data_IF_977011532821
#
_entry.id   IF_977011532821
#
_cell.length_a   1.000
_cell.length_b   1.000
_cell.length_c   1.000
_cell.angle_alpha   90.00
_cell.angle_beta   90.00
_cell.angle_gamma   90.00
#
_symmetry.space_group_name_H-M   'P 1'
#
loop_
_entity.id
_entity.type
_entity.pdbx_description
1 polymer ?
#
# COMPACT_ATOMS: atom_id res chain seq x y z
N UNK A 1 -5.75 -5.87 17.14
CA UNK A 1 -5.20 -4.96 18.12
C UNK A 1 -4.44 -3.90 18.37
N UNK A 2 -3.68 -3.86 19.19
CA UNK A 2 -3.61 -2.13 19.67
C UNK A 2 -2.47 -1.81 18.79
N UNK A 3 -2.69 -0.39 18.53
CA UNK A 3 -1.67 -0.07 17.76
C UNK A 3 0.02 -0.15 17.72
N UNK A 4 0.09 0.20 19.10
CA UNK A 4 1.93 0.15 19.48
C UNK A 4 1.81 -1.79 19.06
N UNK A 5 1.26 -2.68 19.63
CA UNK A 5 1.76 -3.93 18.94
C UNK A 5 1.63 -4.59 17.22
N UNK A 6 0.48 -3.41 16.56
CA UNK A 6 0.63 -3.77 15.01
C UNK A 6 2.09 -3.20 14.84
N UNK A 7 2.34 -2.12 15.22
CA UNK A 7 3.61 -1.27 14.54
C UNK A 7 4.71 -2.30 14.54
N UNK A 8 4.97 -2.69 16.41
CA UNK A 8 6.15 -3.82 16.66
C UNK A 8 6.09 -5.20 15.67
N UNK A 9 4.61 -5.59 15.39
CA UNK A 9 4.87 -6.66 14.44
C UNK A 9 5.39 -6.37 13.17
N UNK A 10 4.88 -5.73 12.39
CA UNK A 10 4.76 -4.96 11.09
C UNK A 10 6.87 -4.71 11.42
N UNK A 11 7.25 -4.14 12.44
CA UNK A 11 8.68 -3.71 12.02
C UNK A 11 9.53 -4.90 12.02
N UNK A 12 8.91 -5.66 13.00
CA UNK A 12 9.84 -7.50 13.09
C UNK A 12 9.70 -7.70 12.20
N UNK A 13 8.52 -8.10 11.17
CA UNK A 13 8.32 -8.53 10.34
C UNK A 13 9.36 -8.36 8.98
N UNK A 14 9.35 -6.63 8.51
CA UNK A 14 9.98 -6.30 7.34
C UNK A 14 11.47 -6.43 7.79
N UNK A 15 12.08 -6.50 9.47
CA UNK A 15 13.58 -6.81 9.64
C UNK A 15 14.09 -8.18 8.99
N UNK A 16 13.25 -9.20 9.39
CA UNK A 16 13.86 -10.49 9.23
C UNK A 16 13.48 -11.35 7.36
N UNK A 17 12.63 -10.29 6.41
CA UNK A 17 12.45 -11.28 5.35
C UNK A 17 12.50 -10.12 3.78
N UNK A 18 13.24 -10.45 3.01
CA UNK A 18 13.98 -9.91 1.98
C UNK A 18 13.01 -10.48 0.61
N UNK A 19 12.09 -9.73 0.38
CA UNK A 19 11.17 -10.05 -0.88
C UNK A 19 11.40 -9.08 -2.13
N UNK A 20 11.89 -9.76 -2.90
CA UNK A 20 12.45 -9.05 -4.14
C UNK A 20 11.74 -9.06 -5.65
N UNK A 21 10.50 -9.62 -5.66
CA UNK A 21 9.84 -9.77 -6.28
C UNK A 21 8.55 -9.53 -6.81
N UNK A 22 7.39 -8.71 -7.65
CA UNK A 22 6.23 -8.41 -7.47
C UNK A 22 5.19 -9.60 -7.12
N UNK A 23 4.43 -9.20 -6.06
CA UNK A 23 3.20 -9.90 -6.27
C UNK A 23 2.71 -10.49 -7.28
N UNK A 24 1.79 -11.98 -7.16
CA UNK A 24 1.08 -12.06 -8.42
C UNK A 24 -0.19 -11.40 -8.50
N UNK A 25 -0.85 -10.76 -7.31
CA UNK A 25 -1.50 -9.63 -7.02
C UNK A 25 -1.58 -8.66 -7.51
N UNK A 26 -0.15 -8.30 -8.06
CA UNK A 26 0.50 -6.79 -8.91
C UNK A 26 0.43 -7.11 -10.43
N UNK A 27 0.68 -8.42 -10.76
CA UNK A 27 0.60 -8.85 -11.92
C UNK A 27 -0.51 -8.72 -12.55
N UNK A 28 -1.50 -9.38 -11.60
CA UNK A 28 -3.02 -9.13 -11.75
C UNK A 28 -3.34 -7.98 -12.30
N UNK A 29 -3.17 -6.76 -11.49
CA UNK A 29 -3.83 -5.30 -11.19
C UNK A 29 -2.98 -5.00 -12.56
N UNK A 30 -1.76 -5.28 -12.69
CA UNK A 30 -1.42 -4.67 -13.84
C UNK A 30 -2.04 -4.66 -14.99
N UNK A 31 -2.06 -5.79 -15.11
CA UNK A 31 -3.11 -6.67 -16.75
C UNK A 31 -4.19 -6.04 -16.69
N UNK A 32 -4.65 -5.31 -15.75
CA UNK A 32 -6.22 -4.41 -15.91
C UNK A 32 -5.87 -3.13 -15.82
N UNK A 33 -4.89 -2.91 -15.61
CA UNK A 33 -4.56 -1.33 -16.24
C UNK A 33 -3.63 -0.64 -16.49
N UNK A 34 -2.49 -1.75 -17.70
CA UNK A 34 -1.72 -1.25 -18.60
C UNK A 34 -2.38 -0.64 -19.39
N UNK A 35 -3.60 -0.27 -19.75
CA UNK A 35 -3.69 0.71 -21.13
C UNK A 35 -3.95 1.97 -19.99
N UNK A 36 -4.23 2.11 -18.86
CA UNK A 36 -4.35 3.54 -17.88
C UNK A 36 -2.82 3.70 -17.69
N UNK A 37 -3.08 5.28 -17.73
CA UNK A 37 -1.50 6.09 -17.23
C UNK A 37 -2.68 6.69 -15.71
N UNK A 38 -1.40 7.19 -14.53
CA UNK A 38 -1.95 7.86 -13.54
C UNK A 38 -1.23 8.07 -12.41
N UNK A 39 -1.62 7.94 -10.92
CA UNK A 39 -1.00 7.94 -9.80
C UNK A 39 -1.15 6.35 -9.35
N UNK A 40 -0.57 5.65 -8.16
CA UNK A 40 -1.22 4.22 -7.83
C UNK A 40 -0.77 5.14 -6.40
N UNK A 41 -1.67 4.95 -5.41
CA UNK A 41 -1.47 4.84 -3.83
C UNK A 41 -1.19 3.26 -3.99
N UNK A 42 -0.43 2.99 -3.29
CA UNK A 42 -0.56 1.60 -2.09
C UNK A 42 -0.19 1.31 -0.70
N UNK A 43 -1.42 1.46 -0.43
CA UNK A 43 -1.82 0.84 0.88
C UNK A 43 -1.46 -0.22 1.67
N UNK A 44 -0.28 0.11 2.97
CA UNK A 44 0.29 -0.98 3.22
C UNK A 44 1.27 -1.24 2.67
N UNK A 45 2.05 -0.82 2.01
CA UNK A 45 3.18 -1.22 1.13
C UNK A 45 4.25 -1.84 1.57
N UNK A 46 4.79 -1.76 3.27
CA UNK A 46 5.42 -2.52 3.13
C UNK A 46 6.69 -2.25 2.89
N UNK A 47 7.89 -3.75 2.66
CA UNK A 47 8.61 -3.30 1.77
C UNK A 47 8.83 -2.94 0.42
N UNK A 48 8.11 -2.22 0.07
CA UNK A 48 7.42 -1.35 -1.39
C UNK A 48 7.53 -2.46 -2.68
N UNK A 49 7.71 -4.03 -2.59
CA UNK A 49 8.37 -5.01 -3.79
C UNK A 49 6.82 -4.61 -4.82
N UNK A 50 5.42 -4.30 -4.67
CA UNK A 50 5.02 -4.33 -5.57
C UNK A 50 4.63 -2.30 -6.12
N UNK A 51 5.18 -1.73 -5.38
CA UNK A 51 5.25 -0.70 -5.39
C UNK A 51 6.59 0.25 -6.71
N UNK A 52 7.71 -0.20 -6.20
CA UNK A 52 8.84 -0.45 -7.33
C UNK A 52 8.15 -1.34 -9.02
N UNK A 53 7.62 -2.45 -8.35
CA UNK A 53 7.41 -2.98 -9.90
C UNK A 53 6.46 -2.01 -10.79
N UNK A 54 4.87 -1.39 -9.84
CA UNK A 54 4.36 -0.38 -10.81
C UNK A 54 5.18 0.97 -11.56
N UNK A 55 6.01 1.10 -10.28
CA UNK A 55 6.77 2.41 -10.48
C UNK A 55 8.13 1.97 -11.97
N UNK A 56 8.11 0.19 -11.99
CA UNK A 56 9.16 0.51 -13.54
C UNK A 56 8.33 0.33 -14.37
N UNK A 57 6.93 -0.39 -14.16
CA UNK A 57 6.09 0.10 -15.34
C UNK A 57 5.22 1.40 -15.57
N UNK A 58 6.22 2.50 -14.92
CA UNK A 58 5.98 3.78 -15.82
C UNK A 58 4.83 4.58 -15.00
N UNK A 59 4.37 3.57 -13.77
CA UNK A 59 3.35 4.39 -13.07
C UNK A 59 4.36 5.47 -11.31
N UNK A 60 3.19 6.48 -11.52
CA UNK A 60 3.34 7.39 -10.58
C UNK A 60 3.09 6.52 -8.88
N UNK A 61 3.74 6.26 -8.27
CA UNK A 61 3.80 5.93 -7.32
C UNK A 61 3.86 6.35 -5.76
N UNK A 62 2.69 6.62 -4.67
CA UNK A 62 3.33 6.69 -3.36
C UNK A 62 2.66 5.08 -2.66
N UNK A 63 3.66 4.76 -1.77
CA UNK A 63 3.40 3.77 -0.76
C UNK A 63 3.00 4.37 0.26
N UNK A 64 2.27 4.17 1.33
CA UNK A 64 2.16 4.70 2.51
C UNK A 64 2.22 2.96 3.60
N UNK A 65 2.34 3.50 4.79
CA UNK A 65 2.38 2.36 5.45
C UNK A 65 2.65 3.07 7.15
N UNK A 66 2.47 2.12 7.96
CA UNK A 66 2.85 2.60 9.66
C UNK A 66 3.84 2.46 9.58
N UNK A 67 4.59 1.16 9.48
CA UNK A 67 6.00 0.73 9.71
C UNK A 67 7.12 1.48 9.38
N UNK A 68 8.10 2.48 10.25
CA UNK A 68 8.74 3.44 10.02
C UNK A 68 10.22 2.56 9.30
N UNK A 69 10.43 1.31 9.90
CA UNK A 69 11.45 0.21 9.25
C UNK A 69 11.60 0.32 7.72
N UNK A 70 9.86 -0.26 7.61
CA UNK A 70 9.83 -0.21 6.19
C UNK A 70 9.77 0.58 5.46
N UNK A 71 9.39 1.87 5.40
CA UNK A 71 9.12 3.17 4.59
C UNK A 71 11.12 3.81 4.64
N UNK A 72 11.86 3.76 6.05
CA UNK A 72 13.24 4.18 5.48
C UNK A 72 14.22 3.02 4.71
N UNK A 73 13.87 1.81 4.71
CA UNK A 73 14.18 1.05 3.60
C UNK A 73 13.85 1.16 2.45
N UNK A 74 12.51 1.59 1.67
CA UNK A 74 12.43 1.82 0.45
C UNK A 74 12.62 3.22 0.28
N UNK A 75 12.83 3.77 1.24
CA UNK A 75 13.69 5.21 0.88
C UNK A 75 14.55 5.21 0.35
N UNK A 76 15.64 4.71 0.94
CA UNK A 76 17.17 4.20 0.33
C UNK A 76 17.43 3.52 -0.73
N UNK A 77 15.99 3.19 -1.49
CA UNK A 77 15.98 3.09 -3.10
C UNK A 77 15.35 3.70 -3.90
N UNK A 78 16.03 4.81 -3.85
CA UNK A 78 15.55 6.28 -4.79
C UNK A 78 15.59 5.52 -5.95
N UNK A 79 14.31 6.39 -6.75
CA UNK A 79 14.18 6.29 -8.15
C UNK A 79 12.70 7.51 -8.49
N UNK A 80 12.72 7.68 -9.76
CA UNK A 80 12.03 8.41 -9.82
C UNK A 80 10.25 8.25 -9.86
N UNK A 81 10.04 9.15 -9.60
CA UNK A 81 8.00 9.10 -9.87
C UNK A 81 7.45 8.02 -8.44
N UNK A 82 8.71 7.53 -7.37
CA UNK A 82 7.63 6.78 -6.48
C UNK A 82 8.38 8.07 -5.35
N UNK A 83 6.61 7.66 -4.22
CA UNK A 83 7.39 8.36 -2.63
C UNK A 83 6.83 7.18 -1.49
N UNK A 84 7.80 7.45 -0.45
CA UNK A 84 6.98 6.61 0.18
C UNK A 84 6.76 7.17 1.33
N UNK A 85 5.75 7.70 2.19
CA UNK A 85 5.69 7.87 3.54
C UNK A 85 5.37 7.32 4.59
N UNK A 86 5.49 7.01 5.81
CA UNK A 86 4.93 6.37 7.57
C UNK A 86 3.61 7.21 7.73
N UNK A 87 2.52 6.33 7.35
CA UNK A 87 1.22 6.67 7.08
C UNK A 87 0.28 6.24 8.02
N UNK A 88 -0.53 7.14 9.24
CA UNK A 88 -1.32 6.43 10.17
C UNK A 88 -2.99 6.57 9.63
N UNK A 89 -3.29 5.35 8.97
CA UNK A 89 -4.52 5.77 8.71
C UNK A 89 -5.68 6.35 9.24
N UNK A 90 -5.47 5.77 10.72
CA UNK A 90 -6.17 6.25 11.98
C UNK A 90 -6.37 7.87 12.20
N UNK A 91 -5.46 8.47 11.56
CA UNK A 91 -4.95 10.05 11.76
C UNK A 91 -6.16 10.76 10.96
N UNK A 92 -6.88 10.43 10.15
CA UNK A 92 -7.52 11.04 9.44
C UNK A 92 -6.92 11.85 8.61
N UNK A 93 -5.78 12.51 8.16
CA UNK A 93 -4.89 13.13 7.01
C UNK A 93 -5.48 12.56 6.14
N UNK A 94 -5.13 13.30 4.68
CA UNK A 94 -4.95 13.12 3.47
C UNK A 94 -3.78 13.04 2.89
N UNK A 95 -3.82 12.02 1.62
CA UNK A 95 -2.49 11.88 1.30
C UNK A 95 -2.47 12.01 -0.01
N UNK A 96 -3.83 11.88 -1.15
CA UNK A 96 -3.61 13.17 -2.49
C UNK A 96 -4.61 12.41 -2.76
N UNK A 97 -4.89 12.48 -3.79
CA UNK A 97 -5.98 11.96 -5.24
C UNK A 97 -5.15 10.78 -6.29
N UNK A 98 -5.72 9.99 -6.51
CA UNK A 98 -4.92 8.80 -7.43
C UNK A 98 -5.96 7.97 -8.46
N UNK A 99 -6.18 7.36 -9.42
CA UNK A 99 -6.57 6.95 -10.55
C UNK A 99 -6.73 5.40 -9.67
N UNK A 100 -5.57 5.13 -9.07
CA UNK A 100 -5.59 3.77 -8.90
C UNK A 100 -4.79 3.59 -7.10
N UNK A 101 -6.39 2.77 -6.67
CA UNK A 101 -5.81 2.40 -5.13
C UNK A 101 -5.62 1.00 -4.79
N UNK A 102 -4.63 0.42 -4.61
CA UNK A 102 -4.00 -0.41 -4.21
C UNK A 102 -3.96 -0.85 -2.81
N UNK A 103 -4.62 -2.09 -2.85
CA UNK A 103 -4.41 -3.09 -0.99
C UNK A 103 -4.48 -4.22 -1.17
N UNK A 104 -3.10 -4.93 -0.28
CA UNK A 104 -2.91 -6.30 -0.56
C UNK A 104 -2.36 -6.52 1.20
N UNK A 105 -3.46 -7.93 0.91
CA UNK A 105 -3.27 -8.74 2.52
C UNK A 105 -3.19 -7.57 3.94
N UNK A 106 -4.14 -6.06 3.54
CA UNK A 106 -3.95 -5.14 4.89
C UNK A 106 -5.08 -5.24 5.77
N UNK A 107 -6.38 -5.85 4.79
CA UNK A 107 -7.41 -6.21 5.34
C UNK A 107 -7.91 -6.73 6.91
N UNK A 108 -6.78 -8.20 6.86
CA UNK A 108 -6.76 -8.94 7.74
C UNK A 108 -6.36 -9.02 8.78
N UNK A 109 -5.35 -7.67 9.19
CA UNK A 109 -4.41 -7.37 10.37
C UNK A 109 -5.12 -6.13 10.91
N UNK A 110 -6.32 -5.73 10.67
CA UNK A 110 -6.78 -4.55 11.28
C UNK A 110 -8.48 -4.95 11.72
N UNK A 111 -8.96 -4.06 13.00
CA UNK A 111 -10.40 -4.09 13.22
C UNK A 111 -10.67 -3.47 13.01
N UNK A 112 -12.33 -3.35 13.27
CA UNK A 112 -13.53 -2.88 12.34
C UNK A 112 -13.41 -1.17 12.55
N UNK A 113 -12.86 -0.86 13.98
CA UNK A 113 -12.36 0.81 13.59
C UNK A 113 -10.82 1.24 12.52
N UNK A 114 -10.10 0.47 12.17
CA UNK A 114 -9.45 0.84 11.43
C UNK A 114 -9.88 0.66 9.79
N UNK A 115 -10.06 -0.45 9.76
CA UNK A 115 -11.54 -0.48 8.42
C UNK A 115 -12.28 0.43 8.00
N UNK A 116 -12.87 0.99 8.90
CA UNK A 116 -13.68 1.95 8.85
C UNK A 116 -12.59 3.12 8.48
N UNK A 117 -11.38 3.77 9.22
CA UNK A 117 -11.02 4.73 8.89
C UNK A 117 -10.11 4.56 7.20
N UNK A 118 -9.74 2.91 6.72
CA UNK A 118 -9.31 2.90 5.51
C UNK A 118 -10.53 3.30 4.48
N UNK A 119 -11.90 2.76 5.16
CA UNK A 119 -12.63 2.85 4.03
C UNK A 119 -13.08 4.41 4.04
N UNK A 120 -13.07 5.60 4.51
CA UNK A 120 -12.71 6.60 4.99
C UNK A 120 -11.36 7.36 3.60
N UNK A 121 -10.22 6.88 4.28
CA UNK A 121 -8.79 6.84 3.19
C UNK A 121 -9.20 7.27 1.40
N UNK A 122 -9.80 5.76 1.36
CA UNK A 122 -9.71 5.38 0.09
C UNK A 122 -11.17 6.82 -0.47
N UNK A 123 -12.38 6.92 0.22
CA UNK A 123 -13.05 7.66 -0.21
C UNK A 123 -12.25 9.26 -0.77
N UNK A 124 -11.37 9.36 0.76
CA UNK A 124 -10.93 11.05 0.46
C UNK A 124 -10.02 11.08 -0.80
N UNK A 125 -9.55 9.55 -1.14
CA UNK A 125 -8.24 9.25 -2.14
C UNK A 125 -8.88 9.48 -3.32
N UNK A 126 -9.74 8.81 -3.90
CA UNK A 126 -10.61 8.76 -5.31
C UNK A 126 -10.56 10.09 -5.96
N UNK A 127 -10.47 9.72 -7.11
CA UNK A 127 -10.88 10.60 -8.44
C UNK A 127 -12.63 10.04 -8.70
N UNK A 128 -13.31 10.38 -9.45
CA UNK A 128 -14.89 9.59 -10.03
C UNK A 128 -14.52 8.73 -10.71
N UNK A 129 -13.22 8.28 -11.21
CA UNK A 129 -13.05 6.79 -12.18
C UNK A 129 -12.12 5.72 -11.98
N UNK A 130 -11.70 6.41 -10.19
CA UNK A 130 -10.47 5.33 -9.83
C UNK A 130 -10.80 4.00 -9.14
N UNK A 131 -10.47 3.67 -9.94
CA UNK A 131 -10.18 2.05 -9.70
C UNK A 131 -9.84 1.43 -7.96
N UNK A 132 -10.15 0.55 -7.64
CA UNK A 132 -9.68 -0.06 -6.56
C UNK A 132 -9.34 -1.50 -6.48
N UNK A 133 -7.97 -2.14 -6.13
CA UNK A 133 -8.05 -3.20 -6.15
C UNK A 133 -7.69 -3.36 -4.12
N UNK A 134 -8.33 -4.66 -4.04
CA UNK A 134 -8.12 -5.34 -2.91
C UNK A 134 -7.91 -6.91 -3.13
N UNK A 135 -6.46 -7.25 -2.03
CA UNK A 135 -5.95 -8.83 -1.87
C UNK A 135 -6.52 -8.88 -0.51
N UNK A 136 -7.14 -9.97 0.33
CA UNK A 136 -7.02 -10.35 1.61
C UNK A 136 -7.10 -11.62 1.66
N UNK A 137 -7.01 -12.07 2.80
CA UNK A 137 -7.04 -13.59 3.05
C UNK A 137 -8.88 -13.66 4.15
N UNK A 138 -9.17 -14.88 3.42
CA UNK A 138 -10.31 -15.14 3.99
C UNK A 138 -10.43 -16.01 5.39
N UNK A 139 -10.87 -16.36 6.26
CA UNK A 139 -10.46 -17.42 7.23
C UNK A 139 -10.59 -18.68 6.89
N UNK A 140 -10.67 -19.00 5.57
CA UNK A 140 -10.46 -20.75 5.02
C UNK A 140 -9.30 -20.69 4.65
N UNK A 141 -8.45 -20.18 4.80
CA UNK A 141 -7.21 -20.22 3.52
C UNK A 141 -6.32 -20.59 4.76
#
# INVERSE_FOLDING_TARGET
MEKKKLISYWNKFYKKKIISDESTFAKFTYAKIKNQKGKILDIGCGNGRDSFFFNKKGYDVTGIDISQKAIKKNLKKKKKKISFKKFDIASDKKVGKFEIIYCRFFLHTIDQFLENKLIKLIKKSKKENTLVFFEFRNFKD
#
